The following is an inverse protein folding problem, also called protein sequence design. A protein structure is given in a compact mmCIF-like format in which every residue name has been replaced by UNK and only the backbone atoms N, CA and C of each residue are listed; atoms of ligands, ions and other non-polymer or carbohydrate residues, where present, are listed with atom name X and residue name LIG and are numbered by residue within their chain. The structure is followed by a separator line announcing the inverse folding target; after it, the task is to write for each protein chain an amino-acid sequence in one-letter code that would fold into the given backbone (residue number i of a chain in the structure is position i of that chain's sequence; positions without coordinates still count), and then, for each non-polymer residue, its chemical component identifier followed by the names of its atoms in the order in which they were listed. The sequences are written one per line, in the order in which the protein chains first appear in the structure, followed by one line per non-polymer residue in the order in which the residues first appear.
data_IF_482516126496
#
_entry.id   IF_482516126496
#
_cell.length_a   1.000
_cell.length_b   1.000
_cell.length_c   1.000
_cell.angle_alpha   90.00
_cell.angle_beta   90.00
_cell.angle_gamma   90.00
#
_symmetry.space_group_name_H-M   'P 1'
#
loop_
_entity.id
_entity.type
_entity.pdbx_description
1 polymer ?
#
# COMPACT_ATOMS: atom_id res chain seq x y z
N UNK A 1 -35.30 -46.42 27.91
CA UNK A 1 -35.52 -48.11 27.36
C UNK A 1 -37.01 -47.94 26.49
N UNK A 2 -37.15 -47.29 25.54
CA UNK A 2 -37.89 -47.74 24.11
C UNK A 2 -38.24 -46.65 23.08
N UNK A 3 -37.53 -47.65 21.66
CA UNK A 3 -37.38 -46.64 20.58
C UNK A 3 -38.96 -47.00 19.99
N UNK A 4 -39.30 -45.74 18.95
CA UNK A 4 -40.57 -45.73 18.20
C UNK A 4 -40.13 -45.10 17.17
N UNK A 5 -39.71 -45.06 15.85
CA UNK A 5 -39.63 -44.87 14.35
C UNK A 5 -41.00 -44.57 13.98
N UNK A 6 -41.56 -43.21 13.38
CA UNK A 6 -42.60 -42.82 12.85
C UNK A 6 -42.41 -42.05 11.28
N UNK A 7 -42.29 -42.47 10.23
CA UNK A 7 -41.93 -41.64 9.27
C UNK A 7 -43.26 -40.88 8.90
N UNK A 8 -43.00 -39.32 8.98
CA UNK A 8 -43.98 -38.76 7.72
C UNK A 8 -43.16 -37.59 7.16
N UNK A 9 -42.60 -37.75 5.88
CA UNK A 9 -43.00 -36.12 4.88
C UNK A 9 -44.48 -35.98 4.30
N UNK A 10 -44.62 -35.02 4.02
CA UNK A 10 -43.34 -33.93 3.68
C UNK A 10 -44.32 -32.82 3.78
N UNK A 11 -44.16 -31.27 3.91
CA UNK A 11 -44.43 -29.90 3.32
C UNK A 11 -43.28 -29.12 3.10
N UNK A 12 -43.48 -28.71 1.75
CA UNK A 12 -42.84 -27.44 1.20
C UNK A 12 -43.12 -26.04 1.97
N UNK A 13 -42.12 -25.25 1.87
CA UNK A 13 -42.29 -24.06 2.37
C UNK A 13 -41.24 -23.37 1.81
N UNK A 14 -40.93 -23.12 0.83
CA UNK A 14 -39.54 -22.37 0.48
C UNK A 14 -40.11 -20.92 1.00
N UNK A 15 -39.17 -20.76 1.78
CA UNK A 15 -39.02 -19.36 2.12
C UNK A 15 -37.45 -18.47 0.98
N UNK A 16 -37.71 -17.76 0.20
CA UNK A 16 -36.98 -17.04 -0.30
C UNK A 16 -36.64 -15.95 0.50
N UNK A 17 -35.31 -15.89 1.06
CA UNK A 17 -34.06 -14.65 1.43
C UNK A 17 -33.46 -14.19 0.38
N UNK A 18 -33.88 -13.51 0.21
CA UNK A 18 -33.19 -12.41 -0.79
C UNK A 18 -31.61 -12.15 -0.30
N UNK A 19 -30.85 -12.89 -0.50
CA UNK A 19 -29.30 -11.76 -0.60
C UNK A 19 -29.23 -11.13 -1.26
N UNK A 20 -29.04 -9.94 -0.04
CA UNK A 20 -28.35 -8.52 -0.87
C UNK A 20 -26.83 -8.95 -1.40
N UNK A 21 -26.84 -9.27 -2.59
CA UNK A 21 -24.99 -9.53 -2.54
C UNK A 21 -24.34 -7.76 -1.89
N UNK A 22 -23.87 -8.64 -1.07
CA UNK A 22 -22.65 -7.56 -1.23
C UNK A 22 -21.24 -7.31 -1.84
N UNK A 23 -21.50 -6.97 -3.12
CA UNK A 23 -20.16 -6.50 -3.62
C UNK A 23 -18.69 -6.84 -2.99
N UNK A 24 -17.90 -6.96 -3.27
CA UNK A 24 -16.61 -7.06 -2.55
C UNK A 24 -15.92 -5.46 -3.30
N UNK A 25 -15.60 -4.67 -1.92
CA UNK A 25 -14.95 -3.63 -2.68
C UNK A 25 -13.48 -3.46 -3.23
N UNK A 26 -13.28 -2.92 -4.12
CA UNK A 26 -12.10 -3.01 -4.93
C UNK A 26 -10.99 -3.44 -3.86
N UNK A 27 -10.34 -4.36 -3.98
CA UNK A 27 -9.24 -3.72 -2.93
C UNK A 27 -8.14 -3.00 -3.53
N UNK A 28 -7.63 -1.78 -2.73
CA UNK A 28 -6.59 -0.85 -3.39
C UNK A 28 -5.22 -2.03 -3.27
N UNK A 29 -4.59 -2.61 -4.81
CA UNK A 29 -3.75 -3.06 -4.95
C UNK A 29 -2.51 -2.54 -4.70
N UNK A 30 -1.88 -2.79 -3.49
CA UNK A 30 -0.69 -2.57 -3.33
C UNK A 30 0.71 -2.56 -4.37
N UNK A 31 1.13 -1.87 -4.15
CA UNK A 31 2.39 -2.02 -6.01
C UNK A 31 3.79 -2.82 -5.22
N UNK A 32 3.73 -4.22 -5.32
CA UNK A 32 5.15 -4.73 -4.85
C UNK A 32 5.83 -4.92 -6.01
N UNK A 33 7.45 -4.30 -5.90
CA UNK A 33 8.39 -4.69 -6.47
C UNK A 33 9.29 -5.58 -5.54
N UNK A 34 9.38 -6.68 -5.64
CA UNK A 34 10.31 -8.18 -4.98
C UNK A 34 10.65 -8.76 -6.21
N UNK A 35 12.11 -7.99 -6.24
CA UNK A 35 13.00 -8.62 -7.45
C UNK A 35 14.30 -8.76 -6.45
N UNK A 36 14.59 -10.22 -5.75
CA UNK A 36 16.14 -10.54 -5.20
C UNK A 36 15.90 -9.98 -3.60
N UNK A 37 17.02 -10.08 -2.82
CA UNK A 37 17.26 -9.86 -1.16
C UNK A 37 16.64 -8.76 -0.62
N UNK A 38 16.31 -7.67 -1.79
CA UNK A 38 15.85 -6.14 -0.96
C UNK A 38 14.19 -6.37 -1.89
N UNK A 39 13.50 -6.36 -0.75
CA UNK A 39 11.89 -6.22 -0.90
C UNK A 39 11.20 -4.78 -0.63
N UNK A 40 10.67 -4.18 -1.52
CA UNK A 40 10.13 -2.23 -1.88
C UNK A 40 8.75 -2.70 -1.63
N UNK A 41 7.80 -2.03 -1.15
CA UNK A 41 6.10 -1.72 -0.84
C UNK A 41 5.53 -0.75 -0.57
N UNK A 42 4.34 -0.22 -1.19
CA UNK A 42 3.74 0.72 -0.31
C UNK A 42 2.49 0.25 0.07
N UNK A 43 2.19 1.26 1.01
CA UNK A 43 0.41 1.18 1.80
C UNK A 43 -0.43 1.57 0.58
N UNK A 44 -1.57 1.40 1.08
CA UNK A 44 -2.76 2.33 -0.08
C UNK A 44 -2.55 3.98 0.01
N UNK A 45 -2.99 4.55 -0.70
CA UNK A 45 -2.95 6.12 -0.19
C UNK A 45 -3.89 6.28 0.44
N UNK A 46 -3.19 7.38 1.38
CA UNK A 46 -4.38 7.84 1.90
C UNK A 46 -4.55 9.82 1.71
N UNK A 47 -5.80 9.81 1.41
CA UNK A 47 -6.04 11.31 1.47
C UNK A 47 -6.83 12.24 2.19
N UNK A 48 -6.35 13.06 3.05
CA UNK A 48 -7.18 13.98 4.07
C UNK A 48 -8.61 14.50 3.38
N UNK A 49 -9.65 14.59 4.55
CA UNK A 49 -10.82 14.48 4.27
C UNK A 49 -11.17 16.00 3.17
N UNK A 50 -10.35 16.93 3.12
CA UNK A 50 -10.75 17.91 2.49
C UNK A 50 -10.28 18.14 1.38
N UNK A 51 -9.53 16.63 1.25
CA UNK A 51 -8.46 16.49 -0.72
C UNK A 51 -7.69 17.07 -0.91
N UNK A 52 -6.67 17.90 0.28
CA UNK A 52 -5.63 18.57 0.01
C UNK A 52 -3.76 18.47 0.44
N UNK A 53 -4.12 16.79 0.87
CA UNK A 53 -3.38 16.24 1.40
C UNK A 53 -3.36 14.61 1.05
N UNK A 54 -2.61 13.73 0.29
CA UNK A 54 -2.21 12.60 -0.15
C UNK A 54 -1.37 12.00 0.43
N UNK A 55 -1.28 11.07 1.43
CA UNK A 55 0.60 10.14 1.57
C UNK A 55 0.39 8.88 1.46
N UNK A 56 1.55 8.03 1.35
CA UNK A 56 1.47 7.21 1.20
C UNK A 56 3.01 6.46 2.09
N UNK A 57 2.41 5.58 3.02
CA UNK A 57 3.74 4.54 3.67
C UNK A 57 4.23 3.92 2.59
N UNK A 58 5.36 3.67 2.78
CA UNK A 58 6.41 2.74 2.18
C UNK A 58 7.29 1.77 3.32
N UNK A 59 7.43 0.78 2.64
CA UNK A 59 8.75 0.13 3.78
C UNK A 59 9.87 -1.08 2.54
N UNK A 60 11.00 -0.77 3.48
CA UNK A 60 11.53 -1.75 2.31
C UNK A 60 12.61 -2.49 3.77
N UNK A 61 12.21 -3.71 2.76
CA UNK A 61 13.26 -4.78 3.98
C UNK A 61 14.70 -5.31 3.42
N UNK A 62 15.56 -5.34 3.50
CA UNK A 62 16.71 -6.97 3.77
C UNK A 62 16.11 -8.32 4.25
N UNK A 63 15.30 -8.62 3.07
CA UNK A 63 15.34 -10.45 3.38
C UNK A 63 16.08 -11.27 3.41
N UNK A 64 17.70 -10.67 2.62
CA UNK A 64 18.55 -11.60 3.07
C UNK A 64 19.58 -11.94 4.52
N UNK A 65 19.83 -12.86 4.72
CA UNK A 65 20.93 -13.49 5.40
C UNK A 65 21.98 -12.66 6.08
N UNK A 66 22.57 -11.67 5.44
CA UNK A 66 23.78 -10.70 4.93
C UNK A 66 23.46 -8.77 4.83
N UNK A 67 24.10 -8.42 5.08
CA UNK A 67 24.34 -7.04 5.21
C UNK A 67 23.97 -6.47 3.70
N UNK A 68 23.29 -5.58 3.17
CA UNK A 68 23.33 -5.29 1.87
C UNK A 68 23.94 -3.51 2.02
N UNK A 69 24.34 -3.13 1.24
CA UNK A 69 25.07 -1.79 1.09
C UNK A 69 24.46 -0.90 -0.02
N UNK A 70 24.80 0.19 0.18
CA UNK A 70 24.38 1.16 -0.79
C UNK A 70 23.16 1.26 -1.30
N UNK A 71 22.08 0.72 -0.55
CA UNK A 71 20.46 0.83 -0.96
C UNK A 71 20.17 2.65 -1.08
N UNK A 72 19.37 2.35 -2.36
CA UNK A 72 18.88 3.74 -2.82
C UNK A 72 17.22 3.41 -3.01
N UNK A 73 16.57 3.80 -2.44
CA UNK A 73 15.17 4.18 -2.63
C UNK A 73 14.61 5.12 -3.24
N UNK A 74 14.23 5.65 -4.60
CA UNK A 74 14.12 6.43 -5.21
C UNK A 74 12.49 6.79 -5.46
N UNK A 75 11.64 7.64 -4.98
CA UNK A 75 10.14 7.95 -5.18
C UNK A 75 10.20 9.36 -6.51
N UNK A 76 9.40 9.18 -7.43
CA UNK A 76 9.02 9.79 -8.13
C UNK A 76 6.95 10.07 -7.94
N UNK A 77 6.52 11.10 -8.20
CA UNK A 77 4.73 11.41 -8.09
C UNK A 77 4.76 12.22 -9.17
N UNK A 78 3.69 11.83 -10.34
CA UNK A 78 3.07 12.07 -11.35
C UNK A 78 1.46 12.46 -11.31
N UNK A 79 1.27 13.90 -12.09
CA UNK A 79 2.30 14.50 -13.03
C UNK A 79 2.63 15.79 -11.38
N UNK A 80 3.97 15.89 -11.46
CA UNK A 80 4.52 16.72 -10.73
C UNK A 80 3.74 18.15 -10.54
N UNK A 81 3.48 18.53 -11.91
CA UNK A 81 2.60 20.15 -11.50
C UNK A 81 0.80 19.62 -10.83
N UNK A 82 0.42 18.65 -10.41
CA UNK A 82 -0.27 18.02 -9.22
C UNK A 82 0.00 19.11 -7.91
N UNK A 83 1.45 18.56 -7.37
CA UNK A 83 1.74 19.20 -5.99
C UNK A 83 2.02 20.39 -5.95
N UNK A 84 2.20 20.71 -5.33
CA UNK A 84 2.44 21.62 -4.63
C UNK A 84 3.70 21.93 -3.67
N UNK A 85 3.73 21.08 -2.78
CA UNK A 85 5.03 20.48 -1.87
C UNK A 85 5.06 19.37 -1.40
N UNK A 86 6.25 18.63 -0.97
CA UNK A 86 6.58 16.95 -1.07
C UNK A 86 7.00 17.35 0.56
N UNK A 87 6.44 16.19 1.22
CA UNK A 87 6.99 15.98 2.57
C UNK A 87 7.44 14.65 2.84
N UNK A 88 8.63 13.98 2.99
CA UNK A 88 8.95 12.90 3.52
C UNK A 88 9.96 12.66 4.86
N UNK A 89 9.65 11.33 5.64
CA UNK A 89 10.35 11.02 6.76
C UNK A 89 11.32 9.58 6.49
N UNK A 90 12.22 9.32 7.17
CA UNK A 90 12.95 8.06 7.69
C UNK A 90 13.90 9.11 6.75
N UNK A 91 14.99 8.33 6.24
CA UNK A 91 16.41 8.43 5.95
C UNK A 91 15.77 9.36 4.55
N UNK A 92 15.38 9.85 4.06
CA UNK A 92 14.71 10.13 2.97
C UNK A 92 15.02 12.12 2.99
N UNK A 93 15.04 12.72 1.46
CA UNK A 93 15.55 13.81 1.05
C UNK A 93 14.41 13.98 0.05
N UNK A 94 14.15 15.30 -0.06
CA UNK A 94 12.92 16.01 -0.68
C UNK A 94 13.91 16.72 -1.89
N UNK A 95 13.72 16.56 -2.64
CA UNK A 95 14.62 17.15 -4.05
C UNK A 95 13.81 17.51 -4.95
N UNK A 96 12.89 18.95 -5.33
CA UNK A 96 12.12 19.48 -6.18
C UNK A 96 11.02 18.43 -6.17
N UNK A 97 10.76 17.41 -7.42
CA UNK A 97 9.68 16.70 -7.51
C UNK A 97 10.10 15.45 -7.03
N UNK A 98 11.66 14.96 -6.68
CA UNK A 98 11.81 13.78 -6.65
C UNK A 98 12.23 13.21 -5.00
N UNK A 99 11.97 12.37 -4.54
CA UNK A 99 12.55 11.76 -2.79
C UNK A 99 13.29 11.09 -3.42
N UNK A 100 14.50 10.49 -2.26
CA UNK A 100 15.26 9.72 -2.17
C UNK A 100 15.78 9.14 -1.19
N UNK A 101 15.81 8.32 -0.80
CA UNK A 101 16.02 7.38 0.89
C UNK A 101 17.10 6.73 0.47
N UNK A 102 18.18 6.84 1.41
CA UNK A 102 19.37 6.02 1.33
C UNK A 102 19.90 5.30 2.57
N UNK A 103 20.77 4.14 2.02
CA UNK A 103 20.60 3.42 3.71
C UNK A 103 22.51 2.65 2.84
N UNK A 104 23.77 3.33 3.54
CA UNK A 104 24.67 3.12 3.22
C UNK A 104 25.38 1.56 3.37
N UNK A 105 24.18 1.15 4.46
CA UNK A 105 24.27 -0.44 5.35
C UNK A 105 22.49 -0.71 5.78
N UNK A 106 22.14 -1.99 5.10
CA UNK A 106 20.89 -2.82 5.89
C UNK A 106 21.30 -3.75 6.71
N UNK A 107 21.19 -3.99 7.37
CA UNK A 107 21.79 -5.21 8.19
C UNK A 107 20.44 -6.17 7.90
N UNK A 108 21.26 -7.47 8.17
CA UNK A 108 20.35 -8.93 7.27
C UNK A 108 19.01 -8.86 8.16
N UNK A 109 17.60 -8.92 7.56
CA UNK A 109 16.26 -8.79 8.23
C UNK A 109 16.10 -7.92 8.80
N UNK A 110 16.97 -6.46 8.19
CA UNK A 110 16.49 -5.16 8.65
C UNK A 110 15.36 -4.27 7.80
N UNK A 111 14.17 -4.16 8.53
CA UNK A 111 13.52 -3.27 7.56
C UNK A 111 13.40 -1.96 7.80
N UNK A 112 13.18 -0.74 7.08
CA UNK A 112 12.82 0.45 7.31
C UNK A 112 11.81 0.86 6.66
N UNK A 113 11.12 1.88 7.21
CA UNK A 113 9.58 2.38 6.83
C UNK A 113 9.37 4.12 6.76
N UNK A 114 9.17 4.24 6.02
CA UNK A 114 8.51 6.23 6.19
C UNK A 114 7.21 6.39 5.54
N UNK A 115 6.75 7.60 5.66
CA UNK A 115 5.67 8.37 4.94
C UNK A 115 6.60 9.39 3.87
N UNK A 116 5.66 9.51 3.04
CA UNK A 116 5.65 10.37 1.93
C UNK A 116 4.38 10.96 1.84
N UNK A 117 4.33 12.73 1.76
CA UNK A 117 3.17 13.15 1.84
C UNK A 117 3.60 14.17 0.74
N UNK A 118 2.31 14.58 -0.25
CA UNK A 118 1.91 15.34 -0.99
C UNK A 118 0.95 16.61 -0.76
N UNK A 119 1.52 17.88 -0.67
CA UNK A 119 -0.53 18.50 -0.75
C UNK A 119 0.23 19.27 -2.18
N UNK A 120 -1.89 18.90 -2.57
CA UNK A 120 -2.44 19.28 -3.44
C UNK A 120 -3.66 20.65 -3.07
N UNK A 121 -2.95 21.22 -4.85
CA UNK A 121 -3.74 22.58 -4.19
C UNK A 121 -5.71 22.41 -3.95
N UNK A 122 -6.37 23.04 -3.62
CA UNK A 122 -7.52 23.10 -2.88
C UNK A 122 -8.37 23.26 -4.61
N UNK A 123 -9.63 22.07 -4.93
CA UNK A 123 -10.09 22.43 -6.02
C UNK A 123 -9.31 21.44 -6.88
N UNK A 124 -8.24 20.78 -7.16
CA UNK A 124 -7.87 19.73 -8.02
C UNK A 124 -8.39 18.93 -8.14
N UNK A 125 -9.20 18.56 -9.59
CA UNK A 125 -9.64 17.56 -9.86
C UNK A 125 -8.42 16.32 -10.65
N UNK A 126 -8.45 15.20 -10.81
CA UNK A 126 -7.49 14.46 -11.40
C UNK A 126 -7.05 12.90 -10.24
N UNK A 127 -5.95 12.58 -10.79
CA UNK A 127 -5.05 11.56 -10.01
C UNK A 127 -3.84 11.76 -9.96
N UNK A 128 -3.28 11.14 -8.96
CA UNK A 128 -1.72 11.36 -7.96
C UNK A 128 -1.74 10.41 -8.26
N UNK A 129 -0.44 9.49 -8.86
CA UNK A 129 0.53 8.99 -8.60
C UNK A 129 1.73 8.99 -7.83
N UNK A 130 1.97 7.90 -7.13
CA UNK A 130 3.75 7.57 -6.87
C UNK A 130 4.17 6.53 -7.27
N UNK A 131 5.31 6.37 -7.93
CA UNK A 131 6.35 4.96 -8.06
C UNK A 131 7.54 5.31 -7.34
N UNK A 132 7.78 4.18 -7.21
CA UNK A 132 8.63 3.95 -6.10
C UNK A 132 10.16 3.11 -7.17
N UNK A 133 11.51 3.13 -7.31
CA UNK A 133 12.66 2.31 -7.46
C UNK A 133 13.85 2.26 -6.40
N UNK A 134 13.79 0.66 -6.52
CA UNK A 134 15.20 0.58 -5.55
C UNK A 134 16.10 -0.15 -6.25
N UNK A 135 17.04 0.46 -6.02
CA UNK A 135 18.75 -0.52 -6.43
C UNK A 135 19.59 -0.54 -5.03
N UNK A 136 20.45 -1.17 -5.43
CA UNK A 136 21.32 -1.83 -4.55
C UNK A 136 22.85 -2.37 -5.03
N UNK A 137 23.56 -2.14 -3.96
CA UNK A 137 25.09 -3.47 -4.37
C UNK A 137 25.94 -3.75 -3.59
#
# INVERSE_FOLDING_TARGET
MKIETSRLRPIVAAVAVAATLLAPAPLAHAAESSAGEVAFVYDAAQMSEDGSHVSWGWTVSNRSGHAIHDVVLTHAISPSSAVRALTASGPCTVDENRISCRWPEMKAEETSAGIIGADIPADSEGSVQIRGRIVWR
#
